data_IF_558841883076
#
_entry.id   IF_558841883076
#
_cell.length_a   1.000
_cell.length_b   1.000
_cell.length_c   1.000
_cell.angle_alpha   90.00
_cell.angle_beta   90.00
_cell.angle_gamma   90.00
#
_symmetry.space_group_name_H-M   'P 1'
#
loop_
_entity.id
_entity.type
_entity.pdbx_description
1 polymer ?
#
# COMPACT_ATOMS: atom_id res chain seq x y z
N UNK A 1 7.96 18.91 5.56
CA UNK A 1 6.36 18.57 5.70
C UNK A 1 6.46 17.21 6.36
N UNK A 2 6.12 17.17 7.34
CA UNK A 2 6.04 15.92 8.89
C UNK A 2 4.71 15.04 8.44
N UNK A 3 4.67 13.93 8.44
CA UNK A 3 5.92 13.09 8.72
C UNK A 3 6.94 12.40 7.57
N UNK A 4 7.71 12.47 8.50
CA UNK A 4 8.57 11.92 7.07
C UNK A 4 8.64 10.24 7.32
N UNK A 5 8.38 9.33 6.59
CA UNK A 5 8.75 7.85 6.40
C UNK A 5 9.90 7.32 5.85
N UNK A 6 10.92 6.45 6.51
CA UNK A 6 11.80 5.74 5.66
C UNK A 6 11.72 4.67 5.69
N UNK A 7 11.68 4.16 4.62
CA UNK A 7 12.19 2.81 3.92
C UNK A 7 13.12 2.89 3.57
N UNK A 8 13.89 1.59 3.51
CA UNK A 8 14.95 1.28 2.85
C UNK A 8 14.94 0.07 1.60
N UNK A 9 14.65 0.45 0.39
CA UNK A 9 14.53 -0.39 -0.41
C UNK A 9 15.74 -1.08 -1.21
N UNK A 10 16.34 -2.17 -1.57
CA UNK A 10 17.38 -3.12 -2.05
C UNK A 10 17.63 -4.30 -2.18
N UNK A 11 18.07 -5.10 -3.22
CA UNK A 11 17.89 -4.24 -4.03
C UNK A 11 17.09 -3.74 -4.69
N UNK A 12 16.90 -2.30 -5.69
CA UNK A 12 16.06 -2.13 -6.44
C UNK A 12 16.48 -2.28 -7.93
N UNK A 13 15.42 -2.98 -8.60
CA UNK A 13 15.15 -3.51 -9.88
C UNK A 13 14.28 -3.06 -10.28
N UNK A 14 14.63 -2.10 -11.51
CA UNK A 14 13.50 -1.71 -12.26
C UNK A 14 14.28 -1.89 -13.81
N UNK A 15 13.05 -2.57 -14.55
CA UNK A 15 13.31 -2.66 -15.78
C UNK A 15 12.14 -2.19 -16.44
N UNK A 16 12.50 -1.14 -17.34
CA UNK A 16 11.77 -0.62 -18.71
C UNK A 16 11.85 -0.94 -20.12
N UNK A 17 11.35 -1.65 -20.68
CA UNK A 17 11.42 -1.91 -22.36
C UNK A 17 10.66 -1.64 -23.20
N UNK A 18 11.01 -1.19 -24.35
CA UNK A 18 10.03 -0.62 -25.44
C UNK A 18 9.72 0.91 -25.39
N UNK A 19 10.86 1.78 -24.54
CA UNK A 19 10.68 3.13 -23.95
C UNK A 19 11.12 3.90 -25.28
N UNK A 20 10.23 4.80 -26.05
CA UNK A 20 10.25 5.23 -27.36
C UNK A 20 9.71 7.06 -27.08
N UNK A 21 10.56 7.79 -26.92
CA UNK A 21 9.56 9.49 -26.99
C UNK A 21 9.24 9.55 -28.32
N UNK A 22 9.75 9.07 -29.27
CA UNK A 22 9.41 9.37 -30.75
C UNK A 22 7.78 8.76 -30.70
N UNK A 23 7.70 8.13 -29.88
CA UNK A 23 5.46 7.27 -30.09
C UNK A 23 5.60 7.38 -28.98
N UNK A 24 4.99 8.31 -28.61
CA UNK A 24 4.41 8.86 -27.49
C UNK A 24 3.38 7.56 -27.16
N UNK A 25 2.17 7.50 -28.02
CA UNK A 25 1.22 6.04 -27.26
C UNK A 25 1.64 4.91 -27.39
N UNK A 26 2.93 4.68 -28.09
CA UNK A 26 3.54 3.62 -27.40
C UNK A 26 4.06 2.71 -26.08
N UNK A 27 2.77 1.57 -25.95
CA UNK A 27 3.26 0.76 -25.10
C UNK A 27 4.78 0.41 -24.24
N UNK A 28 5.18 0.54 -23.26
CA UNK A 28 6.69 0.32 -22.80
C UNK A 28 6.45 -0.90 -21.18
N UNK A 29 6.99 -1.95 -21.72
CA UNK A 29 6.77 -2.57 -20.19
C UNK A 29 7.35 -2.81 -19.28
N UNK A 30 7.12 -2.75 -17.58
CA UNK A 30 7.60 -2.30 -16.99
C UNK A 30 8.06 -3.58 -15.86
N UNK A 31 8.88 -3.83 -15.21
CA UNK A 31 9.20 -4.34 -13.64
C UNK A 31 10.26 -3.58 -12.34
N UNK A 32 9.17 -3.89 -11.63
CA UNK A 32 9.69 -3.14 -10.47
C UNK A 32 10.22 -4.64 -9.38
N UNK A 33 11.41 -4.83 -9.30
CA UNK A 33 11.39 -6.31 -8.11
C UNK A 33 12.41 -5.78 -7.00
N UNK A 34 12.04 -5.66 -5.84
CA UNK A 34 12.54 -4.83 -4.60
C UNK A 34 12.45 -5.56 -2.93
N UNK A 35 12.89 -5.68 -2.21
CA UNK A 35 12.91 -5.59 -1.16
C UNK A 35 12.63 -4.29 -0.13
N UNK A 36 11.73 -4.54 0.69
CA UNK A 36 11.55 -2.93 1.59
C UNK A 36 12.44 -3.97 2.89
N UNK A 37 13.17 -2.84 3.52
CA UNK A 37 13.35 -2.72 4.59
C UNK A 37 14.26 -4.10 4.96
N UNK A 38 14.43 -5.51 5.53
CA UNK A 38 14.53 -6.68 5.91
C UNK A 38 13.83 -7.64 5.32
N UNK A 39 12.46 -7.06 5.31
CA UNK A 39 11.45 -8.82 5.45
C UNK A 39 10.76 -8.54 4.24
N UNK A 40 10.18 -7.26 4.08
CA UNK A 40 9.17 -6.83 2.68
C UNK A 40 9.84 -7.03 1.26
N UNK A 41 9.11 -7.74 0.65
CA UNK A 41 9.23 -8.00 -1.04
C UNK A 41 8.08 -7.32 -1.50
N UNK A 42 8.24 -6.75 -2.84
CA UNK A 42 7.52 -6.02 -3.73
C UNK A 42 8.13 -6.59 -5.20
N UNK A 43 7.04 -7.28 -5.37
CA UNK A 43 7.21 -7.15 -7.34
C UNK A 43 5.88 -6.96 -8.05
N UNK A 44 6.34 -5.56 -8.85
CA UNK A 44 5.11 -4.95 -9.59
C UNK A 44 5.79 -5.34 -11.81
N UNK A 45 4.47 -5.76 -12.53
CA UNK A 45 5.13 -5.87 -13.53
C UNK A 45 3.86 -5.38 -14.03
N UNK A 46 3.82 -4.98 -15.54
CA UNK A 46 2.99 -4.65 -15.99
C UNK A 46 3.25 -3.73 -17.72
N UNK A 47 2.54 -2.87 -17.66
CA UNK A 47 2.99 -1.70 -18.95
C UNK A 47 2.12 -0.43 -18.90
N UNK A 48 2.80 1.03 -19.03
CA UNK A 48 2.48 1.65 -19.62
C UNK A 48 2.88 2.83 -20.89
N UNK A 49 1.96 3.85 -21.06
CA UNK A 49 2.44 4.52 -21.78
C UNK A 49 2.81 6.21 -21.69
N UNK A 50 4.26 6.29 -21.00
CA UNK A 50 4.85 7.07 -20.49
C UNK A 50 5.17 8.35 -20.91
N UNK A 51 5.20 8.50 -22.30
CA UNK A 51 4.98 10.11 -23.24
C UNK A 51 3.67 10.38 -24.31
N UNK A 52 2.57 9.58 -23.69
CA UNK A 52 1.25 9.95 -24.02
C UNK A 52 0.85 11.30 -23.46
N UNK A 53 -0.21 11.81 -24.07
CA UNK A 53 -0.69 13.04 -23.35
C UNK A 53 -2.09 12.78 -22.22
N UNK A 54 -2.50 11.11 -22.35
CA UNK A 54 -2.88 11.22 -21.02
C UNK A 54 -1.80 9.86 -20.31
N UNK A 55 -2.42 9.68 -18.71
CA UNK A 55 -1.23 8.38 -18.36
C UNK A 55 -2.37 7.10 -18.77
N UNK A 56 -2.23 6.20 -19.59
CA UNK A 56 -2.27 4.94 -19.41
C UNK A 56 -1.40 3.45 -18.76
N UNK A 57 -2.25 3.03 -18.00
CA UNK A 57 -1.08 1.75 -17.47
C UNK A 57 -2.12 0.62 -16.74
N UNK A 58 -1.35 -0.51 -16.85
CA UNK A 58 -1.98 -2.00 -16.50
C UNK A 58 -0.75 -2.41 -15.69
N UNK A 59 -0.72 -2.66 -14.36
CA UNK A 59 0.29 -3.13 -13.46
C UNK A 59 -0.14 -4.05 -12.09
N UNK A 60 -0.05 -5.01 -12.94
CA UNK A 60 -0.19 -6.28 -11.50
C UNK A 60 1.04 -6.16 -10.64
N UNK A 61 0.36 -7.04 -9.68
CA UNK A 61 1.82 -7.63 -8.44
C UNK A 61 1.47 -7.50 -7.58
N UNK A 62 2.45 -8.37 -6.69
CA UNK A 62 2.20 -8.50 -5.04
C UNK A 62 2.74 -8.22 -4.39
N UNK A 63 2.71 -7.57 -2.88
CA UNK A 63 3.98 -7.32 -1.62
C UNK A 63 3.52 -8.76 -0.78
N UNK A 64 5.02 -9.25 -0.50
CA UNK A 64 4.91 -10.06 1.06
C UNK A 64 5.35 -9.51 2.30
N UNK A 65 4.67 -9.63 3.16
CA UNK A 65 5.60 -9.64 4.17
C UNK A 65 5.73 -8.15 4.96
N UNK A 66 5.13 -6.95 4.51
CA UNK A 66 5.51 -5.70 4.62
C UNK A 66 5.44 -5.35 6.21
N UNK A 67 6.71 -4.76 6.73
CA UNK A 67 6.39 -4.37 7.91
C UNK A 67 5.54 -3.34 8.03
N UNK A 68 4.38 -2.96 8.99
CA UNK A 68 3.35 -2.50 9.05
C UNK A 68 4.08 -1.27 9.91
N UNK A 69 4.78 -1.58 11.14
CA UNK A 69 5.31 -0.70 11.99
C UNK A 69 6.34 0.66 11.50
N UNK A 70 6.34 0.80 10.39
CA UNK A 70 6.96 1.41 9.46
C UNK A 70 5.96 2.41 8.82
N UNK A 71 5.03 2.04 8.69
CA UNK A 71 3.64 2.87 8.99
C UNK A 71 3.52 4.09 9.63
N UNK A 72 3.89 3.92 10.85
CA UNK A 72 3.73 4.34 12.19
C UNK A 72 3.24 5.52 12.01
N UNK A 73 4.27 6.20 11.03
CA UNK A 73 4.12 7.50 11.25
C UNK A 73 3.22 8.27 10.63
N UNK A 74 2.62 7.88 9.65
CA UNK A 74 1.54 8.27 8.79
C UNK A 74 0.29 8.24 9.39
N UNK A 75 0.25 6.74 10.66
CA UNK A 75 -1.19 6.61 11.34
C UNK A 75 -1.24 7.83 12.27
N UNK A 76 0.20 7.71 12.97
CA UNK A 76 -0.05 8.57 13.94
C UNK A 76 -0.46 10.09 13.48
N UNK A 77 -0.04 10.72 12.65
CA UNK A 77 -0.69 11.73 11.63
C UNK A 77 -2.38 11.84 11.63
N UNK A 78 -2.39 10.99 10.84
CA UNK A 78 -3.91 10.60 10.22
C UNK A 78 -5.13 9.98 11.03
N UNK A 79 -4.42 9.36 11.40
CA UNK A 79 -5.47 8.39 12.92
C UNK A 79 -5.50 8.79 14.24
N UNK A 80 -4.21 9.38 14.59
CA UNK A 80 -3.90 9.13 15.89
C UNK A 80 -3.61 8.06 16.73
N UNK A 81 -3.22 7.24 15.95
CA UNK A 81 -2.44 5.31 16.09
C UNK A 81 -1.05 5.47 15.88
N UNK A 82 -0.42 4.52 16.51
CA UNK A 82 0.69 4.04 16.35
C UNK A 82 0.66 2.80 15.94
N UNK A 83 1.44 2.04 14.98
CA UNK A 83 1.55 0.58 14.48
C UNK A 83 2.38 -0.21 15.66
N UNK A 84 1.98 -1.02 16.22
CA UNK A 84 3.37 -1.37 17.15
C UNK A 84 3.51 -2.92 16.58
N UNK A 85 2.90 -3.08 16.42
CA UNK A 85 3.26 -4.48 15.05
C UNK A 85 2.18 -5.22 14.03
N UNK A 86 2.78 -5.65 12.82
CA UNK A 86 1.55 -6.51 11.57
C UNK A 86 2.69 -6.49 11.06
N UNK A 87 1.79 -7.16 10.20
CA UNK A 87 2.44 -8.12 8.75
C UNK A 87 1.53 -7.19 7.70
N UNK A 88 1.81 -6.80 6.60
CA UNK A 88 0.71 -6.84 5.12
C UNK A 88 1.73 -8.24 3.70
N UNK A 89 0.60 -8.97 3.47
CA UNK A 89 0.50 -9.48 1.88
C UNK A 89 -0.37 -8.60 1.49
N UNK A 90 -0.11 -8.58 -0.27
CA UNK A 90 -1.11 -7.56 -0.82
C UNK A 90 -0.78 -8.49 -2.24
N UNK A 91 -2.35 -8.35 -3.14
CA UNK A 91 -1.96 -8.76 -4.17
C UNK A 91 -3.05 -7.45 -4.62
N UNK A 92 -2.06 -6.44 -5.83
CA UNK A 92 -2.62 -5.47 -6.69
C UNK A 92 -2.81 -5.89 -8.08
N UNK A 93 -4.19 -5.20 -8.49
CA UNK A 93 -4.49 -5.06 -9.91
C UNK A 93 -4.89 -3.35 -10.47
N UNK A 94 -3.81 -2.70 -10.72
CA UNK A 94 -4.11 -1.29 -11.12
C UNK A 94 -4.09 -1.10 -13.09
N UNK A 95 -5.37 -0.58 -12.82
CA UNK A 95 -5.69 0.04 -14.33
C UNK A 95 -5.91 1.89 -14.10
N UNK A 96 -5.04 2.52 -15.05
CA UNK A 96 -5.52 4.09 -15.51
C UNK A 96 -5.43 3.84 -17.02
N UNK A 97 -6.97 4.10 -17.23
CA UNK A 97 -7.00 5.06 -18.29
C UNK A 97 -7.64 6.42 -18.40
N UNK A 98 -6.79 7.28 -19.14
CA UNK A 98 -7.15 8.55 -18.98
C UNK A 98 -7.16 9.58 -17.39
N UNK A 99 -6.04 9.30 -16.89
CA UNK A 99 -6.13 9.72 -15.58
C UNK A 99 -6.68 8.98 -14.32
N UNK A 100 -7.81 7.96 -14.67
CA UNK A 100 -8.99 7.38 -14.15
C UNK A 100 -8.25 6.03 -13.82
N UNK A 101 -8.28 5.78 -12.04
CA UNK A 101 -7.43 5.00 -11.85
C UNK A 101 -9.01 3.87 -11.56
N UNK A 102 -8.59 2.48 -12.20
CA UNK A 102 -9.58 1.38 -11.46
C UNK A 102 -8.68 0.29 -10.66
N UNK A 103 -8.53 0.36 -9.17
CA UNK A 103 -7.77 -0.43 -9.03
C UNK A 103 -8.64 -2.12 -8.03
N UNK A 104 -8.05 -2.95 -7.78
CA UNK A 104 -8.80 -4.17 -6.78
C UNK A 104 -7.10 -4.43 -5.98
N UNK A 105 -7.08 -4.30 -4.82
CA UNK A 105 -6.32 -4.39 -3.86
C UNK A 105 -7.12 -5.68 -2.73
N UNK A 106 -6.46 -6.75 -2.99
CA UNK A 106 -6.44 -7.99 -1.91
C UNK A 106 -5.70 -7.91 -0.74
N UNK A 107 -6.15 -7.10 0.38
CA UNK A 107 -5.11 -7.33 1.53
C UNK A 107 -5.09 -8.14 2.38
N UNK A 108 -4.31 -8.92 3.23
CA UNK A 108 -4.54 -9.66 3.90
C UNK A 108 -3.19 -8.88 4.86
N UNK A 109 -3.84 -8.78 6.38
CA UNK A 109 -2.71 -8.41 7.17
C UNK A 109 -2.94 -9.07 8.60
N UNK A 110 -1.91 -9.50 9.20
CA UNK A 110 -2.31 -10.34 10.42
C UNK A 110 -1.21 -9.69 11.87
N UNK A 111 -1.82 -10.66 12.71
CA UNK A 111 -1.12 -9.41 14.41
C UNK A 111 -1.31 -8.35 13.89
N UNK A 112 -1.63 -7.45 13.55
CA UNK A 112 -2.07 -6.25 13.29
C UNK A 112 -2.44 -5.00 15.13
N UNK A 113 -1.39 -4.32 15.33
CA UNK A 113 -1.48 -3.99 16.98
C UNK A 113 -1.34 -2.62 16.79
N UNK A 114 -2.44 -2.11 17.66
CA UNK A 114 -1.97 -0.05 17.76
C UNK A 114 -2.46 0.22 18.81
N UNK A 115 -1.58 1.15 19.17
CA UNK A 115 -1.82 2.10 20.02
C UNK A 115 -2.14 3.45 19.82
N UNK A 116 -3.10 4.14 20.51
CA UNK A 116 -3.96 5.42 20.63
C UNK A 116 -2.70 6.46 21.10
N UNK A 117 -2.18 7.37 20.37
CA UNK A 117 -1.68 9.03 21.07
C UNK A 117 -2.39 9.21 21.54
N UNK A 118 -3.09 9.70 21.28
CA UNK A 118 -4.44 10.45 22.43
C UNK A 118 -5.67 9.44 23.50
N UNK A 119 -6.28 10.15 24.04
CA UNK A 119 -7.68 9.40 24.51
C UNK A 119 -8.36 8.90 23.55
N UNK A 120 -8.53 7.55 22.85
CA UNK A 120 -9.01 6.72 22.16
C UNK A 120 -10.44 7.22 22.13
N UNK A 121 -11.39 7.23 22.72
CA UNK A 121 -12.19 7.88 22.20
C UNK A 121 -12.78 10.01 22.28
N UNK A 122 -11.16 10.25 21.54
CA UNK A 122 -11.07 11.44 21.29
C UNK A 122 -9.91 11.31 19.76
N UNK A 123 -9.67 10.30 19.53
CA UNK A 123 -8.64 10.16 18.66
C UNK A 123 -9.96 10.23 16.87
N UNK A 124 -9.38 10.39 16.19
CA UNK A 124 -9.77 10.81 14.86
C UNK A 124 -10.47 9.51 14.40
N UNK A 125 -9.73 8.54 14.49
CA UNK A 125 -10.39 7.18 13.78
C UNK A 125 -11.97 6.89 14.70
N UNK A 126 -11.67 7.13 16.17
CA UNK A 126 -13.32 7.26 16.31
C UNK A 126 -13.93 8.11 16.19
N UNK A 127 -13.92 9.59 16.20
CA UNK A 127 -14.71 10.52 15.30
C UNK A 127 -15.31 10.11 14.03
N UNK A 128 -14.64 9.15 12.92
CA UNK A 128 -14.94 8.93 11.69
C UNK A 128 -15.70 7.54 11.79
N UNK A 129 -15.30 6.58 12.76
CA UNK A 129 -16.49 5.20 12.80
C UNK A 129 -17.31 5.06 13.55
N UNK A 130 -17.41 6.24 14.47
CA UNK A 130 -18.23 6.02 15.84
C UNK A 130 -18.09 5.11 16.89
N UNK A 131 -16.90 4.24 16.90
CA UNK A 131 -16.52 3.46 17.61
C UNK A 131 -15.05 2.82 17.99
N UNK A 132 -14.27 2.55 19.04
CA UNK A 132 -13.21 2.57 19.12
C UNK A 132 -12.41 1.90 18.10
N UNK A 133 -11.07 2.15 17.83
CA UNK A 133 -10.08 0.88 17.05
C UNK A 133 -10.26 -0.48 17.43
N UNK A 134 -9.92 -0.93 19.02
CA UNK A 134 -10.08 -2.14 19.63
C UNK A 134 -11.05 -2.77 19.12
N UNK A 135 -12.08 -2.48 19.06
CA UNK A 135 -14.01 -2.63 18.66
C UNK A 135 -13.45 -2.78 16.83
N UNK A 136 -13.62 -1.84 16.36
CA UNK A 136 -13.18 -1.88 15.02
C UNK A 136 -12.47 -3.48 14.42
N UNK A 137 -11.35 -3.09 14.76
CA UNK A 137 -10.22 -4.64 14.75
C UNK A 137 -10.50 -5.69 15.06
N UNK A 138 -11.40 -5.81 16.54
CA UNK A 138 -12.22 -7.01 16.73
C UNK A 138 -13.50 -7.68 16.00
N UNK A 139 -13.87 -6.68 14.84
CA UNK A 139 -15.11 -6.82 13.58
C UNK A 139 -14.22 -7.65 12.92
N UNK A 140 -13.47 -7.34 12.60
CA UNK A 140 -12.69 -7.34 11.12
C UNK A 140 -11.40 -8.46 11.29
N UNK A 141 -11.36 -9.15 12.41
CA UNK A 141 -10.22 -10.08 12.34
C UNK A 141 -11.03 -11.25 12.49
N UNK A 142 -10.45 -12.60 12.09
CA UNK A 142 -11.00 -13.89 12.36
C UNK A 142 -10.48 -14.03 13.41
N UNK A 143 -10.42 -15.93 14.27
CA UNK A 143 -10.04 -16.28 15.35
C UNK A 143 -8.42 -16.75 15.12
N UNK A 144 -7.83 -16.36 14.14
CA UNK A 144 -6.21 -16.36 13.47
C UNK A 144 -5.74 -15.16 13.99
N UNK A 145 -6.29 -14.12 13.97
CA UNK A 145 -6.10 -12.56 14.49
C UNK A 145 -5.60 -12.12 12.66
N UNK A 146 -6.27 -12.48 11.83
CA UNK A 146 -6.31 -12.03 10.52
C UNK A 146 -7.15 -11.06 10.15
N UNK A 147 -6.84 -10.03 9.11
CA UNK A 147 -7.86 -9.20 8.88
C UNK A 147 -7.74 -9.46 6.83
N UNK A 148 -8.67 -9.95 6.26
CA UNK A 148 -8.75 -9.24 4.74
C UNK A 148 -9.61 -8.97 4.25
N UNK A 149 -9.27 -7.52 3.43
CA UNK A 149 -10.04 -7.02 2.85
C UNK A 149 -9.40 -6.13 1.42
N UNK A 150 -10.72 -6.42 0.66
CA UNK A 150 -10.90 -5.99 -1.02
C UNK A 150 -10.90 -4.45 -0.76
N UNK A 151 -9.94 -3.61 -1.26
CA UNK A 151 -9.90 -2.05 -1.27
C UNK A 151 -9.60 -1.36 -2.76
N UNK A 152 -10.51 -0.73 -3.45
CA UNK A 152 -10.59 -0.15 -4.54
C UNK A 152 -9.22 0.89 -4.72
#
# INVERSE_FOLDING_TARGET
VSPAVRLEARPLQLQVEHLDQAAPDKQSSVILDTEIDQYGAVRLEGTLRPFGESLHMALAGEIDAFHLPSLSPYAARHLDYRIMQGHLDASLDWRVDNWQLDAVNDLKIAKLQVESLKDDRKSRLTEILGLRASTALSLLRDDEENIEIEVP
#
